data_IF_116546736244
#
_entry.id   IF_116546736244
#
_cell.length_a   1.000
_cell.length_b   1.000
_cell.length_c   1.000
_cell.angle_alpha   90.00
_cell.angle_beta   90.00
_cell.angle_gamma   90.00
#
_symmetry.space_group_name_H-M   'P 1'
#
loop_
_entity.id
_entity.type
_entity.pdbx_description
1 polymer ?
#
# COMPACT_ATOMS: atom_id res chain seq x y z
N UNK A 1 52.42 -48.43 -28.25
CA UNK A 1 53.05 -48.42 -26.93
C UNK A 1 51.69 -47.72 -26.18
N UNK A 2 51.06 -49.00 -25.29
CA UNK A 2 50.48 -48.87 -23.89
C UNK A 2 51.56 -48.25 -22.81
N UNK A 3 51.55 -47.86 -21.33
CA UNK A 3 49.96 -47.50 -20.74
C UNK A 3 49.96 -46.54 -19.78
N UNK A 4 49.54 -46.20 -19.19
CA UNK A 4 48.59 -46.47 -17.88
C UNK A 4 47.29 -45.60 -17.47
N UNK A 5 46.50 -45.72 -17.26
CA UNK A 5 45.99 -46.44 -16.11
C UNK A 5 45.95 -45.22 -14.89
N UNK A 6 45.19 -45.12 -13.72
CA UNK A 6 43.36 -45.83 -13.32
C UNK A 6 43.19 -44.12 -12.66
N UNK A 7 41.47 -44.45 -12.48
CA UNK A 7 40.39 -45.26 -12.41
C UNK A 7 39.19 -44.10 -11.70
N UNK A 8 37.98 -43.59 -12.61
CA UNK A 8 37.15 -44.74 -12.52
C UNK A 8 35.74 -44.42 -11.34
N UNK A 9 35.05 -43.80 -11.18
CA UNK A 9 33.65 -44.24 -10.95
C UNK A 9 32.68 -43.01 -10.92
N UNK A 10 31.27 -43.20 -11.68
CA UNK A 10 31.05 -44.05 -11.89
C UNK A 10 29.10 -43.65 -11.48
N UNK A 11 28.37 -43.97 -12.70
CA UNK A 11 26.88 -44.23 -12.87
C UNK A 11 25.90 -42.64 -12.52
N UNK A 12 24.84 -42.07 -13.17
CA UNK A 12 23.49 -42.84 -13.52
C UNK A 12 22.72 -42.94 -13.34
N UNK A 13 21.53 -42.25 -13.22
CA UNK A 13 20.52 -42.68 -13.45
C UNK A 13 18.83 -42.53 -12.06
N UNK A 14 18.16 -41.68 -11.81
CA UNK A 14 16.82 -41.83 -12.19
C UNK A 14 16.18 -42.67 -10.71
N UNK A 15 15.57 -42.14 -9.68
CA UNK A 15 14.07 -41.77 -9.06
C UNK A 15 13.26 -43.42 -8.51
N UNK A 16 12.67 -43.14 -7.47
CA UNK A 16 11.75 -42.29 -6.95
C UNK A 16 11.57 -42.97 -5.21
N UNK A 17 10.64 -42.12 -4.76
CA UNK A 17 9.32 -42.38 -3.80
C UNK A 17 10.26 -41.39 -2.06
N UNK A 18 9.20 -41.38 -1.86
CA UNK A 18 8.43 -41.15 -0.30
C UNK A 18 9.25 -41.57 0.74
N UNK A 19 9.32 -41.09 2.22
CA UNK A 19 9.86 -41.49 3.57
C UNK A 19 8.92 -40.99 4.30
N UNK A 20 7.52 -42.06 4.38
CA UNK A 20 6.96 -41.91 6.05
C UNK A 20 8.00 -43.08 6.94
N UNK A 21 8.13 -42.44 7.99
CA UNK A 21 7.66 -43.68 9.38
C UNK A 21 9.42 -44.19 9.72
N UNK A 22 10.34 -43.61 10.74
CA UNK A 22 10.63 -44.63 11.92
C UNK A 22 10.29 -43.84 13.24
N UNK A 23 9.60 -44.45 14.23
CA UNK A 23 10.05 -44.58 15.31
C UNK A 23 9.36 -46.37 16.01
N UNK A 24 9.84 -47.00 16.32
CA UNK A 24 9.47 -48.07 17.80
C UNK A 24 8.40 -49.08 17.53
N UNK A 25 9.36 -50.08 17.18
CA UNK A 25 9.27 -51.33 18.53
C UNK A 25 8.02 -51.62 18.98
N UNK A 26 7.76 -52.36 18.65
CA UNK A 26 6.51 -53.57 19.53
C UNK A 26 7.56 -54.61 20.77
N UNK A 27 6.20 -54.05 21.92
CA UNK A 27 6.10 -55.00 22.41
C UNK A 27 6.42 -56.56 23.67
N UNK A 28 6.57 -56.27 24.42
CA UNK A 28 6.28 -57.27 25.67
C UNK A 28 6.90 -57.36 26.86
N UNK A 29 6.53 -57.01 28.09
CA UNK A 29 6.99 -56.83 29.16
C UNK A 29 6.18 -56.30 30.25
N UNK A 30 5.65 -57.24 30.72
CA UNK A 30 4.26 -56.61 32.38
C UNK A 30 5.35 -56.27 32.91
N UNK A 31 5.10 -55.44 34.11
CA UNK A 31 5.51 -54.91 35.19
C UNK A 31 5.01 -53.99 35.31
N UNK A 32 3.98 -54.40 36.79
CA UNK A 32 3.40 -53.21 36.89
C UNK A 32 4.41 -52.03 37.88
N UNK A 33 4.10 -51.03 37.73
CA UNK A 33 4.58 -50.19 38.42
C UNK A 33 3.44 -49.00 38.60
N UNK A 34 2.59 -48.53 39.51
CA UNK A 34 2.13 -47.61 39.98
C UNK A 34 2.77 -46.32 39.89
N UNK A 35 1.99 -44.86 39.65
CA UNK A 35 2.85 -43.76 39.45
C UNK A 35 2.60 -43.08 37.66
N UNK A 36 2.08 -43.27 37.23
CA UNK A 36 1.98 -42.15 36.17
C UNK A 36 1.07 -40.93 36.33
N UNK A 37 1.78 -40.01 36.95
CA UNK A 37 1.48 -38.35 36.78
C UNK A 37 0.99 -37.89 35.14
N UNK A 38 -0.45 -37.54 35.38
CA UNK A 38 -1.06 -37.96 34.23
C UNK A 38 -0.56 -36.75 33.39
N UNK A 39 -0.05 -36.88 32.31
CA UNK A 39 0.64 -36.14 31.17
C UNK A 39 -0.67 -35.18 30.65
N UNK A 40 -1.03 -33.77 30.90
CA UNK A 40 -1.79 -32.89 30.50
C UNK A 40 -1.61 -33.14 28.89
N UNK A 41 -2.97 -33.59 28.64
CA UNK A 41 -3.96 -34.12 27.25
C UNK A 41 -3.34 -32.53 27.00
N UNK A 42 -2.75 -32.29 25.71
CA UNK A 42 -2.42 -31.16 24.87
C UNK A 42 -3.87 -30.59 24.44
N UNK A 43 -4.03 -29.59 25.22
CA UNK A 43 -5.30 -28.54 25.06
C UNK A 43 -5.54 -28.70 23.43
N UNK A 44 -6.63 -29.15 22.56
CA UNK A 44 -6.66 -29.07 21.28
C UNK A 44 -6.25 -27.60 20.49
N UNK A 45 -6.24 -27.23 19.10
CA UNK A 45 -6.07 -25.87 18.70
C UNK A 45 -7.37 -25.36 18.39
N UNK A 46 -8.45 -25.99 18.36
CA UNK A 46 -10.10 -25.87 18.33
C UNK A 46 -10.26 -24.88 19.53
N UNK A 47 -9.95 -25.25 20.69
CA UNK A 47 -9.97 -25.05 22.33
C UNK A 47 -9.40 -23.31 22.32
N UNK A 48 -8.25 -23.57 21.85
CA UNK A 48 -7.05 -22.77 22.20
C UNK A 48 -7.75 -21.19 21.15
N UNK A 49 -8.07 -21.27 20.16
CA UNK A 49 -8.39 -20.42 19.58
C UNK A 49 -9.80 -19.42 19.78
N UNK A 50 -10.92 -19.91 20.94
CA UNK A 50 -11.58 -19.14 21.22
C UNK A 50 -11.02 -18.68 22.66
N UNK A 51 -10.23 -19.05 23.28
CA UNK A 51 -9.57 -18.64 24.17
C UNK A 51 -8.45 -17.08 24.25
N UNK A 52 -7.72 -17.12 22.94
CA UNK A 52 -7.45 -16.02 22.16
C UNK A 52 -8.10 -15.02 21.51
N UNK A 53 -9.41 -14.96 21.14
CA UNK A 53 -10.03 -14.49 20.91
C UNK A 53 -10.87 -13.44 22.21
N UNK A 54 -10.52 -14.01 23.08
CA UNK A 54 -11.38 -13.24 24.60
C UNK A 54 -9.99 -12.58 25.06
N UNK A 55 -8.65 -12.66 24.59
CA UNK A 55 -7.96 -11.38 24.99
C UNK A 55 -8.00 -10.00 24.79
N UNK A 56 -7.43 -9.36 25.84
CA UNK A 56 -8.33 -8.24 25.52
C UNK A 56 -7.48 -7.06 24.80
N UNK A 57 -6.56 -7.25 23.75
CA UNK A 57 -5.88 -6.53 22.76
C UNK A 57 -5.09 -7.68 21.59
N UNK A 58 -4.96 -7.59 20.08
CA UNK A 58 -4.66 -7.52 19.54
C UNK A 58 -2.74 -8.17 19.70
N UNK A 59 -2.64 -7.33 20.72
CA UNK A 59 -1.27 -7.27 21.03
C UNK A 59 -0.73 -8.31 21.68
N UNK A 60 -1.84 -9.16 22.14
CA UNK A 60 -1.74 -10.00 23.33
C UNK A 60 -1.72 -11.37 22.98
N UNK A 61 -2.26 -11.35 21.61
CA UNK A 61 -2.56 -12.54 20.74
C UNK A 61 -1.08 -12.65 19.94
N UNK A 62 -0.58 -11.09 19.43
CA UNK A 62 0.69 -11.10 19.03
C UNK A 62 1.81 -11.97 20.23
N UNK A 63 1.88 -11.60 21.07
CA UNK A 63 2.90 -11.63 22.46
C UNK A 63 2.62 -13.21 22.72
N UNK A 64 1.65 -13.77 22.45
CA UNK A 64 1.21 -15.27 22.35
C UNK A 64 1.65 -16.08 21.54
N UNK A 65 1.52 -15.67 20.24
CA UNK A 65 1.75 -16.16 18.87
C UNK A 65 3.22 -16.33 19.27
N UNK A 66 4.41 -15.52 20.02
CA UNK A 66 5.68 -15.45 19.79
C UNK A 66 6.24 -16.38 20.76
N UNK A 67 5.28 -16.26 21.87
CA UNK A 67 5.64 -17.72 23.19
C UNK A 67 5.93 -19.31 22.43
N UNK A 68 5.15 -19.73 20.95
CA UNK A 68 6.10 -20.84 20.48
C UNK A 68 5.44 -21.30 19.49
N UNK A 69 6.14 -22.05 18.97
CA UNK A 69 5.52 -22.13 16.95
C UNK A 69 4.29 -22.63 16.69
N UNK A 70 3.38 -23.56 18.07
CA UNK A 70 1.95 -23.98 17.44
C UNK A 70 1.17 -22.75 18.05
N UNK A 71 1.38 -21.69 19.07
CA UNK A 71 0.60 -20.91 19.09
C UNK A 71 1.18 -19.50 17.98
N UNK A 72 1.83 -19.57 17.30
CA UNK A 72 2.01 -18.79 16.13
C UNK A 72 0.63 -19.33 14.54
N UNK A 73 1.37 -20.91 14.45
CA UNK A 73 0.48 -21.21 13.43
C UNK A 73 -1.00 -21.09 13.83
N UNK A 74 -1.88 -21.58 14.84
CA UNK A 74 -3.09 -21.46 14.97
C UNK A 74 -3.22 -19.72 14.83
N UNK A 75 -2.50 -18.58 15.80
CA UNK A 75 -3.43 -17.05 15.54
C UNK A 75 -3.12 -17.16 13.95
N UNK A 76 -1.99 -17.23 13.11
CA UNK A 76 -1.87 -17.24 11.63
C UNK A 76 -2.95 -18.06 10.58
N UNK A 77 -3.25 -19.16 11.42
CA UNK A 77 -4.49 -20.23 10.81
C UNK A 77 -5.61 -19.18 11.51
N UNK A 78 -6.35 -19.12 12.44
CA UNK A 78 -7.59 -18.16 12.96
C UNK A 78 -7.55 -16.71 12.65
N UNK A 79 -6.86 -16.18 11.96
CA UNK A 79 -6.40 -14.48 11.92
C UNK A 79 -7.45 -13.77 11.73
N UNK A 80 -8.56 -14.62 10.35
CA UNK A 80 -9.28 -13.84 10.41
C UNK A 80 -10.33 -13.66 11.31
N UNK A 81 -11.11 -14.94 11.91
CA UNK A 81 -11.26 -14.89 13.36
C UNK A 81 -11.17 -13.95 14.02
N UNK A 82 -9.70 -14.13 14.49
CA UNK A 82 -9.15 -13.44 15.57
C UNK A 82 -9.66 -12.06 15.59
N UNK A 83 -9.11 -11.59 14.05
CA UNK A 83 -9.09 -9.91 14.09
C UNK A 83 -10.68 -9.52 14.19
N UNK A 84 -12.27 -10.26 13.93
CA UNK A 84 -12.89 -9.72 13.82
C UNK A 84 -13.42 -10.10 15.71
N UNK A 85 -13.03 -10.61 15.95
CA UNK A 85 -13.36 -10.95 17.83
C UNK A 85 -12.52 -10.53 18.54
N UNK A 86 -11.15 -9.89 18.16
CA UNK A 86 -10.80 -8.64 18.83
C UNK A 86 -11.23 -7.61 19.10
N UNK A 87 -11.11 -6.56 19.83
CA UNK A 87 -11.22 -5.11 19.29
C UNK A 87 -10.12 -4.96 17.87
N UNK A 88 -10.45 -4.09 17.25
CA UNK A 88 -10.32 -3.98 15.54
C UNK A 88 -8.64 -3.90 16.04
N UNK A 89 -7.91 -4.88 15.41
CA UNK A 89 -6.67 -4.80 15.04
C UNK A 89 -6.55 -3.84 13.98
N UNK A 90 -5.22 -3.20 14.64
CA UNK A 90 -4.63 -1.56 13.69
C UNK A 90 -4.28 -2.07 12.75
N UNK A 91 -4.90 -1.40 11.52
CA UNK A 91 -4.89 -1.67 10.05
C UNK A 91 -3.15 -0.86 10.38
N UNK A 92 -1.93 -1.63 9.91
CA UNK A 92 -0.92 -1.37 10.02
C UNK A 92 -0.31 -0.60 8.24
N UNK A 93 0.00 0.68 8.23
CA UNK A 93 0.97 1.15 7.33
C UNK A 93 2.40 0.93 7.62
N UNK A 94 2.75 -0.12 6.80
CA UNK A 94 3.67 -0.83 7.22
C UNK A 94 5.11 0.00 6.55
N UNK A 95 4.76 0.95 5.11
CA UNK A 95 5.67 1.80 4.70
C UNK A 95 5.41 2.34 3.38
N UNK A 96 6.08 2.42 2.13
CA UNK A 96 6.20 2.49 1.03
C UNK A 96 7.62 2.56 -0.04
N UNK A 97 6.40 2.10 -1.08
CA UNK A 97 7.89 1.56 -2.00
C UNK A 97 7.74 2.89 -3.03
N UNK A 98 9.34 3.21 -3.30
CA UNK A 98 9.40 4.21 -4.68
C UNK A 98 10.48 3.67 -5.29
N UNK A 99 11.17 4.61 -6.54
CA UNK A 99 12.10 4.55 -7.43
C UNK A 99 12.44 5.70 -7.71
N UNK A 100 13.95 5.89 -7.75
CA UNK A 100 14.78 6.88 -7.38
C UNK A 100 14.87 7.69 -9.08
N UNK A 101 14.68 8.71 -9.56
CA UNK A 101 14.51 9.71 -10.36
C UNK A 101 15.66 9.20 -11.16
N UNK A 102 15.79 8.73 -12.72
CA UNK A 102 17.51 8.32 -13.30
C UNK A 102 18.22 9.69 -13.88
N UNK A 103 17.78 11.34 -13.29
CA UNK A 103 18.60 11.96 -13.64
C UNK A 103 19.41 12.42 -12.44
N UNK A 104 19.41 11.96 -11.16
CA UNK A 104 19.99 11.94 -10.03
C UNK A 104 21.10 11.31 -9.84
N UNK A 105 21.09 9.94 -9.92
CA UNK A 105 21.93 8.66 -10.09
C UNK A 105 23.50 9.28 -11.01
N UNK A 106 23.12 9.94 -12.04
CA UNK A 106 24.06 9.88 -12.89
C UNK A 106 25.13 10.80 -12.23
N UNK A 107 25.59 11.57 -10.88
CA UNK A 107 26.47 12.02 -10.38
C UNK A 107 26.98 11.14 -9.40
N UNK A 108 26.61 9.98 -9.06
CA UNK A 108 26.59 8.98 -8.13
C UNK A 108 27.51 7.58 -8.20
N UNK A 109 26.68 6.95 -9.92
CA UNK A 109 27.66 6.15 -9.96
C UNK A 109 27.59 6.07 -11.82
N UNK A 110 29.48 5.99 -11.75
CA UNK A 110 29.78 6.19 -13.30
C UNK A 110 30.06 4.00 -13.43
N UNK A 111 28.87 3.87 -12.94
CA UNK A 111 29.27 2.12 -13.54
C UNK A 111 27.66 2.15 -13.97
N UNK A 112 27.50 0.62 -15.11
CA UNK A 112 26.56 0.33 -15.78
C UNK A 112 25.17 1.02 -16.79
N UNK A 113 25.65 1.92 -17.69
CA UNK A 113 24.88 1.72 -19.14
C UNK A 113 23.06 1.20 -18.77
N UNK A 114 22.14 1.78 -18.59
CA UNK A 114 20.42 1.25 -18.69
C UNK A 114 19.99 1.07 -17.76
N UNK A 115 20.40 1.29 -16.22
CA UNK A 115 19.80 0.50 -15.51
C UNK A 115 18.60 0.83 -15.11
N UNK A 116 16.93 0.34 -15.40
CA UNK A 116 15.72 1.08 -14.29
C UNK A 116 16.14 0.96 -13.09
N UNK A 117 16.01 1.89 -12.45
CA UNK A 117 15.93 2.33 -11.15
C UNK A 117 15.10 1.01 -10.26
N UNK A 118 15.64 0.08 -9.32
CA UNK A 118 14.79 -1.07 -8.65
C UNK A 118 13.78 -0.26 -7.98
N UNK A 119 12.85 -0.81 -7.56
CA UNK A 119 11.82 -0.24 -6.37
C UNK A 119 12.69 -0.53 -5.15
N UNK A 120 12.80 0.54 -4.50
CA UNK A 120 13.38 0.39 -2.68
C UNK A 120 12.02 0.53 -1.84
N UNK A 121 11.98 -0.49 -0.75
CA UNK A 121 10.59 -0.32 0.02
C UNK A 121 11.66 0.43 1.59
N UNK A 122 11.05 1.58 1.94
CA UNK A 122 10.81 2.26 3.50
C UNK A 122 10.18 1.78 4.23
N UNK A 123 10.28 1.12 5.47
CA UNK A 123 9.47 0.93 6.76
C UNK A 123 9.57 1.78 7.47
N UNK A 124 7.84 2.11 8.03
CA UNK A 124 7.54 2.33 9.19
C UNK A 124 8.39 2.49 10.27
N UNK A 125 8.71 2.81 11.41
CA UNK A 125 9.32 2.68 13.21
C UNK A 125 7.97 1.15 13.27
N UNK A 126 6.96 1.25 13.14
CA UNK A 126 6.28 0.59 13.28
C UNK A 126 6.58 -0.86 13.07
N UNK A 127 6.19 -1.02 11.20
CA UNK A 127 6.72 -1.83 10.64
C UNK A 127 7.97 -2.14 10.47
N UNK A 128 9.32 -1.34 11.00
CA UNK A 128 10.74 -2.05 11.77
C UNK A 128 11.18 -3.34 12.18
N UNK A 129 9.80 -2.66 13.73
CA UNK A 129 9.80 -3.61 15.14
C UNK A 129 9.26 -4.85 14.07
N UNK A 130 8.32 -4.40 13.80
CA UNK A 130 7.54 -5.90 13.18
C UNK A 130 8.32 -6.97 12.16
N UNK A 131 9.16 -6.16 11.43
CA UNK A 131 9.50 -7.11 9.93
C UNK A 131 10.83 -7.20 10.02
N UNK A 132 11.37 -6.37 11.00
CA UNK A 132 13.13 -6.66 11.22
C UNK A 132 13.76 -5.82 10.85
N UNK A 133 12.85 -4.70 9.51
CA UNK A 133 13.67 -4.08 8.38
C UNK A 133 14.26 -2.55 9.37
N UNK A 134 15.34 -2.72 9.52
CA UNK A 134 15.28 -1.23 10.08
C UNK A 134 16.11 -0.30 9.13
N UNK A 135 16.43 -0.46 7.87
CA UNK A 135 16.80 0.79 6.57
C UNK A 135 15.93 0.29 5.45
N UNK A 136 15.70 1.67 4.86
CA UNK A 136 15.28 1.34 3.14
C UNK A 136 16.44 0.21 2.52
N UNK A 137 15.47 -0.42 1.63
CA UNK A 137 15.92 -1.36 1.19
C UNK A 137 15.77 -2.06 -0.15
N UNK A 138 16.53 -2.03 -1.30
CA UNK A 138 15.97 -2.74 -2.48
C UNK A 138 16.03 -3.91 -2.68
N UNK A 139 15.96 -4.74 -1.80
CA UNK A 139 16.11 -6.23 -1.80
C UNK A 139 15.26 -7.03 -0.45
N UNK A 140 15.10 -5.88 0.74
CA UNK A 140 14.72 -6.62 1.82
C UNK A 140 13.14 -6.86 2.01
N UNK A 141 12.19 -5.66 1.13
CA UNK A 141 11.23 -6.00 0.94
C UNK A 141 10.84 -7.37 0.29
N UNK A 142 11.77 -7.64 -0.75
CA UNK A 142 11.78 -8.53 -2.03
C UNK A 142 11.93 -9.95 -1.38
N UNK A 143 12.89 -10.21 -0.18
CA UNK A 143 12.82 -10.99 0.45
C UNK A 143 12.46 -11.63 1.52
N UNK A 144 12.30 -10.57 2.44
CA UNK A 144 11.71 -10.70 3.57
C UNK A 144 9.97 -10.64 3.92
N UNK A 145 9.36 -10.82 2.61
CA UNK A 145 7.58 -10.50 2.66
C UNK A 145 7.27 -11.14 1.23
N UNK A 146 8.16 -10.49 0.27
CA UNK A 146 7.63 -11.14 -1.62
C UNK A 146 8.03 -12.09 -1.95
N UNK A 147 9.60 -12.84 -1.61
CA UNK A 147 9.80 -13.93 -2.65
C UNK A 147 9.78 -13.47 -4.06
N UNK A 148 10.02 -12.18 -4.25
CA UNK A 148 10.02 -11.61 -5.67
C UNK A 148 11.70 -10.88 -6.16
N UNK A 149 12.42 -11.67 -5.92
CA UNK A 149 13.79 -10.83 -6.12
C UNK A 149 14.03 -10.83 -7.45
N UNK A 150 13.27 -11.86 -8.23
CA UNK A 150 13.47 -11.58 -10.11
C UNK A 150 12.15 -10.82 -11.21
N UNK A 151 11.52 -10.36 -9.85
CA UNK A 151 10.43 -9.95 -10.64
C UNK A 151 10.49 -8.79 -10.31
N UNK A 152 10.73 -8.40 -9.07
CA UNK A 152 10.90 -6.60 -8.42
C UNK A 152 12.23 -5.61 -9.83
N UNK A 153 12.94 -6.64 -10.12
CA UNK A 153 14.08 -5.80 -10.71
C UNK A 153 13.72 -5.16 -12.18
N UNK A 154 12.60 -5.07 -12.94
CA UNK A 154 12.10 -4.57 -13.34
C UNK A 154 10.61 -4.10 -13.14
N UNK A 155 10.41 -3.84 -12.13
CA UNK A 155 8.79 -3.39 -11.95
C UNK A 155 8.74 -2.14 -11.66
N UNK A 156 7.54 -1.33 -11.77
CA UNK A 156 7.48 -0.08 -11.65
C UNK A 156 5.68 -0.72 -10.09
N UNK A 157 5.97 -0.52 -8.88
CA UNK A 157 4.61 -0.08 -8.28
C UNK A 157 3.84 1.11 -8.86
N UNK A 158 2.31 0.31 -8.84
CA UNK A 158 1.85 1.73 -9.52
C UNK A 158 -0.02 2.00 -8.32
N UNK A 159 -0.03 0.89 -7.44
CA UNK A 159 -1.20 1.10 -6.44
C UNK A 159 -1.09 0.11 -5.86
N UNK A 160 -1.54 0.37 -4.29
CA UNK A 160 -1.59 -1.09 -3.74
C UNK A 160 -3.26 -0.69 -2.99
N UNK A 161 -3.98 -1.82 -2.10
CA UNK A 161 -4.71 -1.76 -1.24
C UNK A 161 -4.62 -3.03 -0.62
N UNK A 162 -4.95 -3.07 0.63
CA UNK A 162 -5.63 -4.12 1.43
C UNK A 162 -4.64 -5.41 1.11
N UNK A 163 -3.22 -5.12 1.57
CA UNK A 163 -1.90 -5.79 1.36
C UNK A 163 -1.92 -6.10 -0.02
N UNK A 164 -2.56 -6.06 -0.76
CA UNK A 164 -2.59 -6.09 -2.68
C UNK A 164 -1.75 -4.67 -2.86
N UNK A 165 -0.77 -5.53 -3.69
CA UNK A 165 0.66 -4.38 -4.17
C UNK A 165 0.26 -4.76 -5.78
N UNK A 166 0.42 -3.73 -6.72
CA UNK A 166 -0.06 -3.48 -8.38
C UNK A 166 1.54 -3.19 -8.99
N UNK A 167 2.10 -4.15 -9.78
CA UNK A 167 3.55 -3.92 -10.28
C UNK A 167 3.22 -4.02 -11.97
N UNK A 168 3.26 -2.79 -12.44
CA UNK A 168 3.89 -2.92 -14.05
C UNK A 168 5.57 -3.61 -14.33
N UNK A 169 5.51 -4.41 -14.82
CA UNK A 169 6.60 -5.29 -15.42
C UNK A 169 7.34 -4.89 -17.22
N UNK A 170 8.76 -3.88 -16.62
CA UNK A 170 9.43 -3.38 -17.92
C UNK A 170 10.64 -3.86 -18.39
N UNK A 171 10.56 -5.35 -18.43
CA UNK A 171 11.85 -5.47 -18.79
C UNK A 171 11.41 -5.37 -20.55
N UNK A 172 12.99 -4.97 -20.98
CA UNK A 172 13.24 -5.22 -22.53
C UNK A 172 12.28 -6.20 -23.42
N UNK A 173 12.15 -7.04 -23.08
CA UNK A 173 11.64 -8.04 -24.02
C UNK A 173 9.84 -7.88 -23.89
N UNK A 174 9.29 -6.80 -23.10
CA UNK A 174 7.95 -6.57 -22.99
C UNK A 174 7.52 -5.18 -23.37
N UNK A 175 8.26 -4.57 -24.12
CA UNK A 175 8.03 -2.88 -24.54
C UNK A 175 6.89 -3.00 -25.57
N UNK A 176 6.47 -4.23 -26.10
CA UNK A 176 5.13 -4.43 -26.63
C UNK A 176 4.08 -4.32 -26.37
N UNK A 177 4.18 -4.32 -24.88
CA UNK A 177 2.52 -4.71 -24.28
C UNK A 177 2.56 -4.13 -22.62
N UNK A 178 1.38 -3.95 -22.17
CA UNK A 178 1.13 -3.60 -21.12
C UNK A 178 0.62 -4.80 -19.86
N UNK A 179 2.05 -5.28 -19.46
CA UNK A 179 2.56 -6.78 -18.21
C UNK A 179 2.37 -5.79 -16.56
N UNK A 180 1.14 -6.35 -16.20
CA UNK A 180 0.86 -6.17 -14.85
C UNK A 180 0.83 -7.80 -14.23
N UNK A 181 1.13 -7.15 -12.58
CA UNK A 181 0.96 -8.47 -11.98
C UNK A 181 0.46 -7.70 -10.57
N UNK A 182 -0.57 -8.52 -10.03
CA UNK A 182 -0.94 -8.52 -8.67
C UNK A 182 -0.39 -9.55 -7.76
N UNK A 183 0.24 -8.69 -6.62
CA UNK A 183 0.62 -9.72 -5.56
C UNK A 183 0.13 -9.79 -4.61
N UNK A 184 -0.16 -10.36 -3.65
CA UNK A 184 -0.35 -10.18 -1.83
C UNK A 184 1.00 -10.69 -1.38
N UNK A 185 2.09 -9.88 -0.59
CA UNK A 185 3.31 -9.56 -0.39
C UNK A 185 3.14 -10.44 0.84
N UNK A 186 2.24 -10.80 1.96
CA UNK A 186 2.12 -11.05 2.89
C UNK A 186 1.68 -12.52 3.39
N UNK A 187 0.56 -12.90 2.04
CA UNK A 187 0.09 -14.13 1.86
C UNK A 187 0.86 -15.12 0.55
N UNK A 188 1.41 -14.51 -0.01
CA UNK A 188 2.32 -14.59 -1.40
C UNK A 188 1.79 -15.47 -2.42
N UNK A 189 0.49 -15.05 -2.75
CA UNK A 189 -0.20 -14.70 -3.50
C UNK A 189 0.44 -13.79 -4.67
N UNK A 190 0.28 -14.29 -6.09
CA UNK A 190 0.41 -13.86 -7.26
C UNK A 190 -0.55 -13.95 -8.46
N UNK A 191 -1.06 -12.97 -9.32
CA UNK A 191 -2.00 -13.45 -10.55
C UNK A 191 -1.01 -12.27 -11.53
N UNK A 192 -0.78 -12.56 -11.96
CA UNK A 192 -0.21 -12.34 -13.64
C UNK A 192 -1.34 -11.69 -14.47
N UNK A 193 -1.73 -10.58 -14.88
CA UNK A 193 -2.71 -10.22 -15.64
C UNK A 193 -2.90 -10.78 -17.68
N UNK A 194 -3.26 -10.95 -18.10
CA UNK A 194 -3.54 -10.98 -19.67
C UNK A 194 -3.08 -10.18 -20.23
N UNK A 195 -1.71 -9.56 -20.69
CA UNK A 195 -1.12 -8.42 -21.39
C UNK A 195 -2.01 -7.43 -22.09
N UNK A 196 -2.13 -6.52 -21.84
CA UNK A 196 -2.29 -5.82 -23.10
C UNK A 196 -1.58 -5.11 -23.95
N UNK A 197 -2.07 -5.26 -25.23
CA UNK A 197 -0.94 -5.25 -26.76
C UNK A 197 -1.34 -4.69 -27.89
N UNK A 198 -0.70 -4.01 -28.84
CA UNK A 198 -1.03 -3.48 -30.05
C UNK A 198 -2.39 -2.54 -30.17
N UNK A 199 -3.46 -2.65 -30.44
CA UNK A 199 -4.53 -1.69 -30.21
C UNK A 199 -4.88 -1.33 -29.01
N UNK A 200 -4.87 -2.12 -28.16
CA UNK A 200 -5.44 -2.12 -26.77
C UNK A 200 -4.15 -1.87 -25.98
N UNK A 201 -3.35 -1.53 -25.95
CA UNK A 201 -2.20 -0.81 -25.30
C UNK A 201 -2.13 0.17 -25.03
N UNK A 202 -2.39 0.36 -23.58
CA UNK A 202 -2.65 2.13 -23.14
C UNK A 202 -1.52 2.91 -23.01
N UNK A 203 -1.72 4.12 -22.96
CA UNK A 203 -0.32 4.85 -23.60
C UNK A 203 -0.24 4.92 -21.57
N UNK A 204 0.38 6.40 -21.49
CA UNK A 204 -0.06 6.80 -19.86
C UNK A 204 -1.54 6.66 -19.47
N UNK A 205 -1.42 5.85 -17.89
CA UNK A 205 -2.62 5.22 -17.35
C UNK A 205 -2.70 5.56 -15.94
N UNK A 206 -3.45 6.11 -15.15
CA UNK A 206 -4.16 5.82 -13.87
C UNK A 206 -4.43 4.04 -13.41
N UNK A 207 -4.59 3.69 -12.30
CA UNK A 207 -4.64 2.45 -11.52
C UNK A 207 -5.68 2.65 -10.50
N UNK A 208 -6.44 2.05 -10.03
CA UNK A 208 -7.27 2.01 -8.87
C UNK A 208 -7.44 0.37 -8.91
N UNK A 209 -7.24 -0.25 -7.34
CA UNK A 209 -7.30 -1.94 -6.83
C UNK A 209 -8.77 -1.74 -6.07
N UNK A 210 -9.24 -2.32 -6.26
CA UNK A 210 -10.61 -3.19 -5.38
C UNK A 210 -10.13 -4.53 -4.86
N UNK A 211 -10.48 -4.85 -3.91
CA UNK A 211 -10.81 -6.07 -3.00
C UNK A 211 -11.60 -6.17 -2.54
N UNK A 212 -11.96 -7.28 -2.01
CA UNK A 212 -13.20 -7.85 -1.34
C UNK A 212 -13.91 -7.17 -0.35
N UNK A 213 -12.92 -6.20 -0.14
CA UNK A 213 -13.73 -5.34 0.92
C UNK A 213 -14.28 -4.32 0.87
N UNK A 214 -14.07 -3.48 -0.59
CA UNK A 214 -14.88 -3.10 -1.22
C UNK A 214 -16.46 -3.08 -1.62
N UNK A 215 -16.86 -4.17 -1.63
CA UNK A 215 -17.84 -4.90 -2.44
C UNK A 215 -19.06 -5.24 -1.76
N UNK A 216 -19.22 -4.49 -0.45
CA UNK A 216 -20.78 -5.17 0.29
C UNK A 216 -20.66 -4.70 1.73
N UNK A 217 -21.44 -4.56 1.78
CA UNK A 217 -21.74 -4.25 3.71
C UNK A 217 -20.72 -4.87 5.15
N UNK A 218 -20.46 -6.49 4.49
CA UNK A 218 -20.00 -7.25 5.47
C UNK A 218 -18.11 -7.78 4.78
N UNK A 219 -17.14 -7.17 5.57
CA UNK A 219 -15.89 -6.92 5.36
C UNK A 219 -15.49 -8.90 4.91
N UNK A 220 -15.16 -9.25 4.13
CA UNK A 220 -14.47 -10.23 3.78
C UNK A 220 -12.92 -9.99 3.82
N UNK A 221 -12.48 -10.55 5.74
CA UNK A 221 -11.03 -10.56 5.54
C UNK A 221 -10.35 -11.85 4.51
N UNK A 222 -8.76 -11.64 4.09
CA UNK A 222 -8.28 -12.59 2.99
C UNK A 222 -9.01 -13.11 2.36
N UNK A 223 -10.10 -12.56 1.47
CA UNK A 223 -10.40 -12.36 0.21
C UNK A 223 -9.45 -12.43 -1.01
N UNK A 224 -9.17 -13.45 -1.57
CA UNK A 224 -8.19 -13.45 -2.73
C UNK A 224 -8.59 -12.99 -3.90
N UNK A 225 -9.99 -12.49 -3.79
CA UNK A 225 -11.31 -11.37 -4.73
C UNK A 225 -10.32 -9.96 -4.60
N UNK A 226 -9.44 -9.48 -6.08
CA UNK A 226 -9.38 -8.45 -6.63
C UNK A 226 -9.71 -8.14 -8.20
N UNK A 227 -10.22 -6.56 -8.40
CA UNK A 227 -10.55 -5.97 -9.66
C UNK A 227 -9.82 -4.69 -10.04
N UNK A 228 -8.60 -5.02 -10.84
CA UNK A 228 -7.90 -3.69 -11.24
C UNK A 228 -8.13 -2.66 -11.93
N UNK A 229 -8.90 -1.69 -11.83
CA UNK A 229 -8.91 -0.35 -12.99
C UNK A 229 -8.30 0.07 -13.56
N UNK A 230 -8.12 0.26 -14.64
CA UNK A 230 -7.01 1.49 -15.14
C UNK A 230 -7.88 2.66 -15.99
N UNK A 231 -7.43 3.77 -16.57
CA UNK A 231 -7.82 4.97 -16.68
C UNK A 231 -6.65 5.40 -17.57
N UNK A 232 -6.77 5.42 -18.57
CA UNK A 232 -5.66 6.02 -19.74
C UNK A 232 -6.27 6.20 -21.21
N UNK A 233 -5.88 6.87 -21.98
CA UNK A 233 -6.42 8.23 -23.01
C UNK A 233 -6.04 7.47 -23.98
N UNK A 234 -7.22 7.71 -25.19
CA UNK A 234 -7.71 7.19 -26.48
C UNK A 234 -7.27 8.57 -27.27
N UNK A 235 -6.90 8.49 -28.30
CA UNK A 235 -6.46 10.07 -29.09
C UNK A 235 -7.63 10.90 -28.86
N UNK A 236 -9.19 10.27 -28.98
CA UNK A 236 -10.30 11.38 -29.08
C UNK A 236 -11.01 11.83 -27.54
N UNK A 237 -10.81 10.76 -26.81
CA UNK A 237 -11.33 10.53 -25.31
C UNK A 237 -10.02 9.54 -24.16
N UNK A 238 -11.19 9.57 -22.76
CA UNK A 238 -10.57 8.71 -21.64
C UNK A 238 -11.11 7.24 -21.76
N UNK A 239 -10.60 6.50 -22.17
CA UNK A 239 -11.04 5.13 -22.08
C UNK A 239 -10.70 4.77 -20.51
N UNK A 240 -11.33 3.48 -19.99
CA UNK A 240 -11.31 2.69 -19.29
C UNK A 240 -11.66 1.11 -19.31
N UNK A 241 -10.67 0.09 -18.40
CA UNK A 241 -10.81 -1.16 -18.36
C UNK A 241 -10.42 -1.69 -17.04
N UNK A 242 -11.23 -2.50 -16.92
CA UNK A 242 -10.92 -3.25 -15.39
C UNK A 242 -11.01 -4.99 -15.83
N UNK A 243 -10.08 -5.31 -14.96
CA UNK A 243 -9.56 -6.82 -14.84
C UNK A 243 -10.14 -7.24 -13.55
N UNK A 244 -11.19 -8.42 -13.89
CA UNK A 244 -11.68 -8.70 -12.40
C UNK A 244 -11.24 -10.54 -12.23
N UNK A 245 -10.38 -10.98 -11.30
CA UNK A 245 -9.63 -11.97 -10.75
C UNK A 245 -10.87 -13.03 -10.91
N UNK A 246 -11.85 -13.15 -10.15
CA UNK A 246 -13.35 -13.75 -10.65
C UNK A 246 -13.25 -14.90 -12.29
N UNK A 247 -13.21 -13.46 -12.89
CA UNK A 247 -13.34 -14.07 -14.28
C UNK A 247 -12.16 -14.18 -15.14
N UNK A 248 -10.96 -13.86 -14.63
CA UNK A 248 -9.76 -13.64 -15.09
C UNK A 248 -9.20 -13.10 -16.58
N UNK A 249 -10.25 -12.12 -16.75
CA UNK A 249 -10.47 -11.36 -17.98
C UNK A 249 -10.22 -9.84 -17.86
N UNK A 250 -10.15 -8.94 -18.81
CA UNK A 250 -10.18 -7.79 -19.00
C UNK A 250 -12.08 -7.19 -19.34
N UNK A 251 -12.27 -6.53 -18.93
CA UNK A 251 -13.69 -5.58 -19.49
C UNK A 251 -13.26 -5.53 -21.15
N UNK A 252 -14.51 -4.96 -21.62
CA UNK A 252 -14.62 -4.07 -22.95
C UNK A 252 -13.56 -3.00 -22.44
N UNK A 253 -13.69 -2.03 -23.26
CA UNK A 253 -12.93 -0.76 -22.85
C UNK A 253 -14.53 0.30 -22.79
N UNK A 254 -14.34 0.43 -21.96
CA UNK A 254 -15.85 2.07 -21.34
C UNK A 254 -14.90 3.23 -21.73
N UNK A 255 -16.06 4.43 -22.26
CA UNK A 255 -15.59 5.27 -22.63
C UNK A 255 -16.21 6.21 -21.49
N UNK A 256 -15.38 7.42 -21.33
CA UNK A 256 -15.75 8.27 -20.61
C UNK A 256 -17.02 9.18 -21.50
N UNK A 257 -18.14 9.15 -21.13
CA UNK A 257 -18.79 9.93 -21.85
C UNK A 257 -19.63 11.13 -21.46
N UNK A 258 -19.11 11.71 -20.13
CA UNK A 258 -19.00 13.62 -19.92
C UNK A 258 -17.79 13.76 -19.63
N UNK A 259 -17.65 15.03 -19.91
CA UNK A 259 -16.57 16.09 -19.55
C UNK A 259 -15.24 15.92 -20.47
N UNK A 260 -14.47 17.04 -20.00
CA UNK A 260 -13.14 16.98 -20.85
C UNK A 260 -11.92 15.69 -20.44
N UNK A 261 -11.66 15.04 -21.59
CA UNK A 261 -9.94 14.34 -21.70
C UNK A 261 -9.30 14.40 -21.01
N UNK A 262 -9.09 13.98 -19.85
CA UNK A 262 -8.21 13.98 -18.52
C UNK A 262 -6.87 14.05 -19.32
N UNK A 263 -6.28 15.06 -19.06
CA UNK A 263 -4.96 15.52 -19.70
C UNK A 263 -3.97 14.81 -19.52
N UNK A 264 -3.32 14.38 -18.35
CA UNK A 264 -2.50 13.53 -18.09
C UNK A 264 -3.06 12.23 -16.91
N UNK A 265 -3.33 11.62 -17.86
CA UNK A 265 -3.66 10.30 -16.51
C UNK A 265 -2.69 9.55 -15.24
N UNK A 266 -1.68 9.75 -15.97
CA UNK A 266 -0.49 9.31 -14.97
C UNK A 266 0.10 10.14 -13.68
N UNK A 267 -0.73 11.48 -13.99
CA UNK A 267 -0.70 12.24 -12.64
C UNK A 267 -1.88 12.01 -11.83
N UNK A 268 -2.48 11.65 -11.75
CA UNK A 268 -4.09 11.33 -10.83
C UNK A 268 -3.45 10.90 -9.97
N UNK A 269 -2.86 10.10 -9.83
CA UNK A 269 -1.72 9.98 -8.41
C UNK A 269 -2.62 8.84 -8.05
N UNK A 270 -2.74 8.44 -6.70
CA UNK A 270 -3.34 7.45 -5.87
C UNK A 270 -5.10 7.72 -6.22
N UNK A 271 -5.94 6.86 -6.28
CA UNK A 271 -6.78 6.40 -5.99
C UNK A 271 -7.71 6.40 -4.73
N UNK A 272 -8.11 6.61 -4.06
CA UNK A 272 -9.26 6.68 -3.10
C UNK A 272 -10.31 5.89 -3.23
N UNK A 273 -10.39 4.52 -2.74
CA UNK A 273 -11.47 3.45 -2.82
C UNK A 273 -12.75 3.46 -1.47
N UNK A 274 -14.36 4.43 -1.53
CA UNK A 274 -14.81 4.91 -0.64
C UNK A 274 -16.14 3.69 -1.08
N UNK A 275 -16.88 2.76 -0.42
CA UNK A 275 -18.30 2.04 -0.79
C UNK A 275 -18.40 1.73 -2.61
N UNK A 276 -17.15 1.24 -2.88
CA UNK A 276 -17.41 0.61 -3.97
C UNK A 276 -16.80 1.52 -5.13
N UNK A 277 -16.21 2.79 -4.92
CA UNK A 277 -16.33 3.72 -6.02
C UNK A 277 -14.84 4.41 -5.24
N UNK A 278 -13.91 4.36 -6.75
CA UNK A 278 -12.81 4.79 -7.10
C UNK A 278 -12.81 6.54 -6.96
N UNK A 279 -11.95 7.43 -6.28
CA UNK A 279 -11.93 8.72 -6.58
C UNK A 279 -10.16 9.35 -6.73
N UNK A 280 -10.19 9.85 -7.73
CA UNK A 280 -8.99 10.63 -7.89
C UNK A 280 -9.38 12.06 -7.51
N UNK A 281 -8.35 12.67 -7.14
CA UNK A 281 -8.05 13.72 -7.40
C UNK A 281 -7.99 15.11 -8.03
N UNK A 282 -9.13 15.78 -9.13
CA UNK A 282 -8.64 16.65 -9.96
C UNK A 282 -8.34 17.99 -9.21
N UNK A 283 -8.24 19.33 -9.91
CA UNK A 283 -8.02 20.62 -10.16
C UNK A 283 -9.61 20.87 -9.00
N UNK A 284 -10.26 20.62 -9.31
CA UNK A 284 -11.78 21.44 -8.79
C UNK A 284 -12.88 20.04 -8.50
N UNK A 285 -12.39 19.05 -8.38
CA UNK A 285 -13.42 18.13 -8.61
C UNK A 285 -12.95 16.28 -8.18
N UNK A 286 -13.31 16.16 -7.89
CA UNK A 286 -13.37 14.20 -7.96
C UNK A 286 -13.46 13.31 -8.86
N UNK A 287 -13.10 12.52 -9.81
CA UNK A 287 -13.11 11.81 -10.11
C UNK A 287 -13.97 10.44 -9.95
N UNK A 288 -14.98 9.87 -10.14
CA UNK A 288 -15.46 8.88 -9.62
C UNK A 288 -15.51 7.88 -10.23
N UNK A 289 -15.10 6.49 -10.08
CA UNK A 289 -15.62 5.57 -11.21
C UNK A 289 -16.03 4.07 -10.02
N UNK A 290 -17.69 3.48 -10.10
CA UNK A 290 -18.21 3.05 -9.64
C UNK A 290 -17.16 1.20 -10.38
N UNK A 291 -17.39 0.44 -9.31
CA UNK A 291 -16.77 -0.62 -9.66
C UNK A 291 -17.90 -1.88 -10.13
N UNK A 292 -19.00 -1.73 -10.42
CA UNK A 292 -20.13 -2.06 -10.85
C UNK A 292 -20.26 -2.10 -12.24
N UNK A 293 -20.45 -1.06 -12.08
CA UNK A 293 -20.73 0.57 -13.46
C UNK A 293 -19.70 1.33 -13.76
N UNK A 294 -18.90 1.09 -14.92
CA UNK A 294 -17.54 1.74 -14.85
C UNK A 294 -17.87 3.10 -15.69
N UNK A 295 -19.36 3.55 -15.32
CA UNK A 295 -19.51 5.03 -16.33
C UNK A 295 -18.87 6.01 -14.93
N UNK A 296 -18.21 6.91 -15.46
CA UNK A 296 -17.26 7.83 -14.48
C UNK A 296 -18.15 9.00 -14.57
N UNK A 297 -18.37 9.07 -13.41
CA UNK A 297 -18.79 10.57 -12.34
C UNK A 297 -17.96 11.51 -12.07
N UNK A 298 -18.06 12.84 -12.24
CA UNK A 298 -17.55 13.97 -11.44
C UNK A 298 -17.72 14.55 -10.67
N UNK A 299 -17.09 14.59 -9.44
CA UNK A 299 -18.42 15.05 -8.30
C UNK A 299 -17.40 16.35 -8.21
N UNK A 300 -17.93 17.38 -7.83
CA UNK A 300 -17.70 18.58 -7.84
C UNK A 300 -17.02 18.96 -6.11
N UNK A 301 -16.07 19.35 -5.93
CA UNK A 301 -15.08 19.38 -5.08
C UNK A 301 -15.66 20.74 -4.21
N UNK A 302 -15.43 21.61 -2.93
CA UNK A 302 -15.46 22.50 -1.80
C UNK A 302 -14.12 23.92 -3.06
N UNK A 303 -14.39 23.98 -3.74
CA UNK A 303 -13.37 25.09 -4.34
C UNK A 303 -13.88 26.21 -3.61
N UNK A 304 -14.42 26.51 -2.95
CA UNK A 304 -14.90 28.19 -2.28
C UNK A 304 -14.96 27.94 -0.86
N UNK A 305 -14.02 28.29 -0.52
CA UNK A 305 -14.29 28.94 1.15
C UNK A 305 -13.31 29.51 1.73
N UNK A 306 -12.89 30.15 2.81
CA UNK A 306 -12.05 31.15 3.09
C UNK A 306 -10.68 30.23 3.49
N UNK A 307 -9.72 30.63 2.80
CA UNK A 307 -8.31 29.80 2.95
C UNK A 307 -8.08 28.68 2.28
N UNK A 308 -8.80 28.15 1.04
CA UNK A 308 -8.89 27.51 0.30
C UNK A 308 -7.81 28.10 -1.09
N UNK A 309 -6.54 28.31 -1.11
CA UNK A 309 -5.41 28.67 -1.93
C UNK A 309 -5.22 27.72 -3.52
N UNK A 310 -5.47 28.47 -4.18
CA UNK A 310 -4.91 27.93 -5.11
C UNK A 310 -3.22 26.97 -5.58
N UNK A 311 -3.15 26.49 -4.40
CA UNK A 311 -1.95 25.68 -3.88
C UNK A 311 -1.95 25.14 -5.38
N UNK A 312 -0.46 24.57 -5.42
CA UNK A 312 0.08 23.66 -6.57
C UNK A 312 -0.68 22.23 -5.98
N UNK A 313 -0.43 21.32 -7.15
CA UNK A 313 -1.02 19.95 -6.91
C UNK A 313 -0.32 18.69 -6.03
N UNK A 314 0.75 18.58 -5.43
CA UNK A 314 0.85 18.29 -4.61
C UNK A 314 0.83 18.72 -2.75
N UNK A 315 -0.01 19.89 -3.23
CA UNK A 315 -0.40 20.21 -1.32
C UNK A 315 -1.51 19.19 -1.14
N UNK A 316 -2.33 18.98 -2.02
CA UNK A 316 -4.20 18.35 -2.24
C UNK A 316 -3.96 17.02 -2.07
N UNK A 317 -4.18 16.23 -1.69
CA UNK A 317 -5.10 14.73 -1.39
C UNK A 317 -6.32 14.26 -1.07
N UNK A 318 -6.97 13.21 -1.53
CA UNK A 318 -7.73 12.60 -0.63
C UNK A 318 -7.31 11.40 0.69
N UNK A 319 -8.56 11.48 1.21
CA UNK A 319 -7.93 10.19 2.08
C UNK A 319 -9.73 10.27 2.29
N UNK A 320 -9.56 9.25 3.75
CA UNK A 320 -11.01 8.90 4.30
C UNK A 320 -10.79 9.25 5.77
N UNK A 321 -12.22 9.84 6.25
CA UNK A 321 -12.21 9.70 7.99
C UNK A 321 -12.38 8.74 8.49
N UNK A 322 -12.50 8.19 10.21
CA UNK A 322 -12.89 7.22 10.63
C UNK A 322 -14.03 6.64 10.46
N UNK A 323 -15.17 7.63 9.87
CA UNK A 323 -16.75 7.18 9.47
C UNK A 323 -16.68 6.36 8.16
N UNK A 324 -15.40 6.37 7.60
CA UNK A 324 -15.10 5.61 6.45
C UNK A 324 -15.72 7.01 5.37
N UNK A 325 -15.76 8.16 5.70
CA UNK A 325 -16.14 8.99 4.60
C UNK A 325 -15.04 9.46 3.86
N UNK A 326 -15.50 9.63 2.64
CA UNK A 326 -14.46 10.43 1.64
C UNK A 326 -13.96 12.26 2.25
N UNK A 327 -12.41 12.26 2.25
CA UNK A 327 -11.80 13.47 3.00
C UNK A 327 -11.18 14.50 2.31
N UNK A 328 -11.07 15.57 2.31
CA UNK A 328 -10.45 16.59 1.26
C UNK A 328 -9.22 17.20 2.05
N UNK A 329 -7.88 16.90 1.89
CA UNK A 329 -6.65 16.90 2.74
C UNK A 329 -5.82 17.78 2.06
N UNK A 330 -5.23 19.26 2.29
CA UNK A 330 -4.82 20.12 1.55
C UNK A 330 -3.62 20.33 3.39
N UNK A 331 -2.29 20.41 2.75
CA UNK A 331 -1.06 21.49 3.47
C UNK A 331 -0.94 22.87 3.07
N UNK A 332 -0.85 23.87 4.07
CA UNK A 332 -0.45 25.25 4.03
C UNK A 332 0.68 25.40 5.10
N UNK A 333 1.47 26.25 4.71
CA UNK A 333 2.19 27.31 5.80
C UNK A 333 1.54 27.79 6.75
N UNK A 334 1.86 27.86 7.88
CA UNK A 334 1.38 28.93 9.22
C UNK A 334 2.38 29.39 9.80
N UNK A 335 2.04 30.93 9.63
CA UNK A 335 3.13 31.45 10.09
C UNK A 335 3.30 30.92 12.06
N UNK A 336 4.74 31.47 12.40
CA UNK A 336 4.78 31.36 13.65
C UNK A 336 4.44 32.68 14.43
N UNK A 337 3.99 32.93 15.72
CA UNK A 337 3.94 33.90 16.39
C UNK A 337 4.90 34.53 17.13
N UNK A 338 6.03 35.90 16.37
CA UNK A 338 7.15 36.20 16.23
C UNK A 338 8.57 35.79 15.79
N UNK A 339 7.81 35.48 14.67
CA UNK A 339 9.51 35.38 13.43
C UNK A 339 8.50 35.12 12.28
N UNK A 340 8.87 36.25 11.47
CA UNK A 340 8.28 36.02 9.68
C UNK A 340 8.60 35.72 8.95
N UNK A 341 9.54 34.95 8.90
CA UNK A 341 10.43 33.99 8.12
C UNK A 341 10.45 32.86 8.20
N UNK A 342 9.46 31.79 9.32
CA UNK A 342 9.55 30.51 9.52
C UNK A 342 7.85 30.26 9.86
N UNK A 343 7.81 29.35 9.08
CA UNK A 343 6.07 28.80 9.22
C UNK A 343 6.38 27.37 9.20
N UNK A 344 5.32 27.20 10.45
CA UNK A 344 5.27 25.82 10.84
C UNK A 344 4.10 24.78 9.11
N UNK A 345 4.19 23.59 8.88
CA UNK A 345 3.73 23.17 8.11
C UNK A 345 2.33 22.50 8.76
N UNK A 346 1.35 22.72 7.74
CA UNK A 346 0.01 22.49 8.64
C UNK A 346 -0.68 21.15 7.54
N UNK A 347 -1.37 20.48 7.96
CA UNK A 347 -2.02 19.17 7.35
C UNK A 347 -3.70 19.55 7.84
N UNK A 348 -4.19 20.31 6.75
CA UNK A 348 -5.74 20.09 7.30
C UNK A 348 -6.76 19.04 6.48
N UNK A 349 -7.76 18.74 6.87
CA UNK A 349 -9.07 18.38 6.63
C UNK A 349 -10.01 19.00 6.53
N UNK A 350 -10.58 19.47 5.35
CA UNK A 350 -11.46 20.52 5.23
C UNK A 350 -13.05 20.25 5.12
N UNK A 351 -13.42 18.81 4.64
CA UNK A 351 -14.24 18.32 4.03
C UNK A 351 -14.56 17.06 4.13
N UNK A 352 -16.11 16.28 4.33
CA UNK A 352 -16.26 15.77 4.08
C UNK A 352 -17.55 14.54 2.85
N UNK A 353 -17.03 14.09 2.84
CA UNK A 353 -18.00 13.89 1.58
C UNK A 353 -18.85 12.62 1.88
N UNK A 354 -20.00 12.03 2.33
CA UNK A 354 -20.84 10.88 1.92
C UNK A 354 -21.47 10.47 0.44
N UNK A 355 -20.24 9.33 -0.16
CA UNK A 355 -21.61 9.11 -1.06
C UNK A 355 -22.39 8.31 -0.70
N UNK A 356 -23.66 8.84 -1.67
CA UNK A 356 -24.66 8.16 -1.18
C UNK A 356 -24.44 6.77 -2.12
N UNK A 357 -24.90 5.58 -0.93
CA UNK A 357 -25.01 4.38 -1.05
C UNK A 357 -26.29 4.38 -1.86
N UNK A 358 -26.28 3.43 -3.08
CA UNK A 358 -27.15 3.08 -3.86
C UNK A 358 -28.52 2.54 -3.49
N UNK A 359 -28.07 1.94 -2.44
CA UNK A 359 -29.62 1.68 -1.43
C UNK A 359 -30.38 2.64 -0.75
N UNK A 360 -31.43 2.89 -1.28
CA UNK A 360 -32.44 4.33 -0.92
C UNK A 360 -32.30 4.28 0.77
N UNK A 361 -31.64 3.96 1.60
CA UNK A 361 -31.53 3.81 2.79
C UNK A 361 -30.73 5.02 3.68
N UNK A 362 -29.83 5.66 3.01
CA UNK A 362 -29.01 5.72 4.14
C UNK A 362 -29.41 7.75 3.82
N UNK A 363 -29.31 8.56 4.81
CA UNK A 363 -29.44 9.41 4.12
C UNK A 363 -28.35 10.85 4.10
N UNK A 364 -27.54 9.99 3.24
CA UNK A 364 -26.60 10.42 2.41
C UNK A 364 -27.14 11.83 1.35
N UNK A 365 -26.57 12.99 1.51
CA UNK A 365 -26.85 14.05 0.08
C UNK A 365 -26.03 14.06 -0.91
N UNK A 366 -25.23 13.10 -1.33
CA UNK A 366 -24.19 13.11 -2.26
C UNK A 366 -23.20 14.71 -2.05
N UNK A 367 -23.29 15.11 -0.97
CA UNK A 367 -22.54 16.99 -1.14
C UNK A 367 -21.52 17.04 0.04
N UNK A 368 -20.55 17.76 -0.11
CA UNK A 368 -19.81 17.98 0.71
C UNK A 368 -20.18 18.86 1.65
N UNK A 369 -19.80 18.36 2.77
CA UNK A 369 -19.84 18.54 4.00
C UNK A 369 -18.60 19.33 4.58
N UNK A 370 -18.37 20.76 5.02
CA UNK A 370 -17.46 21.51 5.74
C UNK A 370 -17.29 21.06 6.67
N UNK A 371 -15.97 20.12 7.41
CA UNK A 371 -15.13 19.87 8.38
C UNK A 371 -14.03 20.31 8.65
N UNK A 372 -13.79 20.93 9.68
CA UNK A 372 -12.54 21.86 9.40
C UNK A 372 -11.73 21.17 10.98
N UNK A 373 -10.45 20.16 10.36
CA UNK A 373 -9.60 19.27 11.52
C UNK A 373 -8.38 20.10 10.83
N UNK A 374 -7.45 21.25 12.18
CA UNK A 374 -5.99 21.10 11.41
C UNK A 374 -5.19 20.56 12.56
N UNK A 375 -3.77 19.91 12.04
CA UNK A 375 -2.92 19.53 12.86
C UNK A 375 -1.80 20.29 12.20
N UNK A 376 -1.09 21.30 13.46
CA UNK A 376 0.26 21.98 13.22
C UNK A 376 1.29 21.32 13.54
N UNK A 377 2.09 20.61 11.98
CA UNK A 377 3.65 19.97 12.71
C UNK A 377 4.56 21.01 12.75
N UNK A 378 4.81 20.93 14.39
CA UNK A 378 5.67 21.82 15.24
C UNK A 378 6.89 21.91 14.77
N UNK A 379 7.42 20.65 14.40
CA UNK A 379 8.99 19.72 14.04
C UNK A 379 9.13 20.18 12.38
N UNK A 380 8.33 20.21 11.98
CA UNK A 380 8.84 21.05 10.81
C UNK A 380 8.10 22.28 10.08
N UNK A 381 9.10 22.63 10.19
CA UNK A 381 9.69 24.40 9.88
C UNK A 381 9.66 24.02 7.95
N UNK A 382 8.91 25.24 7.49
CA UNK A 382 9.18 25.37 6.00
C UNK A 382 9.44 26.85 6.22
N UNK A 383 10.92 26.89 5.64
CA UNK A 383 11.30 28.61 5.64
C UNK A 383 10.47 29.22 4.38
N UNK A 384 10.07 30.68 4.63
CA UNK A 384 10.12 31.33 3.86
C UNK A 384 10.53 32.71 3.31
N UNK A 385 11.03 32.10 2.20
CA UNK A 385 11.94 32.96 1.34
C UNK A 385 10.84 34.01 0.08
N UNK A 386 10.75 35.72 0.81
CA UNK A 386 9.98 36.16 -0.12
C UNK A 386 9.41 37.89 0.55
N UNK A 387 10.01 39.12 -0.43
CA UNK A 387 10.53 40.10 0.15
C UNK A 387 9.41 41.16 0.51
N UNK A 388 9.88 41.80 1.77
CA UNK A 388 9.28 43.29 1.92
C UNK A 388 9.05 44.22 1.28
N UNK A 389 8.21 44.68 0.55
CA UNK A 389 8.59 46.15 0.06
C UNK A 389 8.00 46.40 -1.64
N UNK A 390 7.22 45.26 -2.12
CA UNK A 390 6.11 45.89 -2.97
C UNK A 390 6.21 44.82 -4.25
N UNK A 391 7.02 43.83 -4.14
CA UNK A 391 6.96 42.88 -5.91
C UNK A 391 7.46 41.36 -5.17
N UNK A 392 6.27 40.66 -5.67
CA UNK A 392 5.79 39.37 -5.11
C UNK A 392 6.43 38.61 -6.51
N UNK A 393 7.25 37.46 -5.38
CA UNK A 393 7.69 36.44 -5.66
C UNK A 393 7.07 35.65 -5.15
N UNK A 394 6.22 34.09 -5.62
CA UNK A 394 5.87 33.60 -4.67
C UNK A 394 7.34 32.36 -4.62
N UNK A 395 7.12 31.77 -3.25
CA UNK A 395 8.09 31.24 -2.82
C UNK A 395 8.45 29.69 -3.64
N UNK A 396 10.13 29.52 -4.19
CA UNK A 396 10.32 27.99 -4.45
C UNK A 396 9.96 26.77 -3.85
N UNK A 397 9.55 26.87 -2.87
CA UNK A 397 9.12 25.37 -1.89
C UNK A 397 7.43 25.07 -2.28
N UNK A 398 7.16 25.70 -3.01
CA UNK A 398 5.71 25.26 -3.95
C UNK A 398 5.84 23.94 -4.49
N UNK A 399 6.98 23.70 -4.85
CA UNK A 399 7.42 22.16 -5.37
C UNK A 399 7.63 21.30 -4.76
N UNK A 400 8.16 21.60 -3.32
CA UNK A 400 9.30 20.79 -2.48
C UNK A 400 8.27 20.33 -1.21
N UNK A 401 6.67 20.54 -1.33
CA UNK A 401 5.94 19.79 -0.77
C UNK A 401 4.77 18.89 -1.51
N UNK A 402 4.80 17.17 -1.17
CA UNK A 402 4.47 16.55 -2.06
C UNK A 402 3.27 15.69 -0.83
N UNK A 403 2.39 15.35 -0.62
CA UNK A 403 1.48 14.45 0.12
C UNK A 403 0.88 13.71 -1.40
N UNK A 404 2.04 12.39 -0.72
CA UNK A 404 2.25 11.55 -1.44
C UNK A 404 1.16 9.97 -1.92
N UNK A 405 0.62 9.90 -0.60
CA UNK A 405 -0.40 8.45 -0.78
C UNK A 405 -0.46 8.68 1.11
N UNK A 406 -2.09 7.97 1.19
CA UNK A 406 -2.98 7.96 2.46
C UNK A 406 -3.54 6.29 2.42
N UNK A 407 -3.11 6.16 3.75
CA UNK A 407 -3.06 4.88 3.94
C UNK A 407 -4.89 4.88 4.79
N UNK A 408 -5.84 4.11 3.96
CA UNK A 408 -7.38 4.41 3.62
C UNK A 408 -7.47 3.90 5.23
N UNK A 409 -6.96 2.54 5.62
CA UNK A 409 -7.52 1.72 6.79
C UNK A 409 -6.79 2.77 8.06
N UNK A 410 -5.36 2.93 7.98
CA UNK A 410 -4.84 3.65 9.06
C UNK A 410 -5.20 5.02 9.12
N UNK A 411 -5.63 5.58 8.20
CA UNK A 411 -5.67 6.97 8.53
C UNK A 411 -4.38 7.79 8.75
N UNK A 412 -3.39 7.60 7.35
CA UNK A 412 -2.26 7.80 7.77
C UNK A 412 -1.61 8.64 6.28
N UNK A 413 -1.48 9.52 6.79
CA UNK A 413 -0.95 10.14 4.94
C UNK A 413 0.69 10.28 5.02
N UNK A 414 1.20 9.77 3.83
CA UNK A 414 2.68 9.63 3.50
C UNK A 414 3.09 11.36 2.61
N UNK A 415 3.78 11.55 2.85
CA UNK A 415 4.34 12.68 2.58
C UNK A 415 5.53 12.87 2.50
N UNK A 416 6.13 14.03 1.29
CA UNK A 416 8.11 14.37 1.22
C UNK A 416 7.85 15.89 1.36
N UNK A 417 9.05 15.82 1.61
CA UNK A 417 10.03 17.54 1.95
C UNK A 417 10.74 17.30 1.37
N UNK A 418 11.45 18.29 0.69
CA UNK A 418 12.69 18.60 -0.44
C UNK A 418 12.75 19.69 0.16
N UNK A 419 14.03 20.22 -0.71
CA UNK A 419 15.49 20.91 -0.26
C UNK A 419 14.80 22.44 0.11
N UNK A 420 14.86 22.75 0.73
CA UNK A 420 14.55 24.19 1.66
C UNK A 420 13.60 24.21 2.43
N UNK A 421 12.61 23.00 2.68
CA UNK A 421 12.31 22.65 3.86
C UNK A 421 13.72 22.77 5.12
N UNK A 422 12.91 23.62 6.36
CA UNK A 422 13.53 22.47 7.58
C UNK A 422 14.45 21.45 8.07
N UNK A 423 13.46 20.20 7.14
CA UNK A 423 13.89 18.99 7.97
C UNK A 423 13.24 18.07 6.46
N UNK A 424 13.69 18.18 5.52
CA UNK A 424 13.81 17.12 4.37
C UNK A 424 14.07 16.08 4.15
N UNK A 425 13.00 15.16 3.96
CA UNK A 425 12.64 13.79 3.80
C UNK A 425 11.34 13.29 3.61
N UNK A 426 11.30 12.03 4.09
CA UNK A 426 9.87 11.37 3.82
C UNK A 426 9.58 11.18 5.54
N UNK A 427 7.80 11.24 5.71
CA UNK A 427 7.58 11.40 6.71
C UNK A 427 5.95 10.93 6.78
N UNK A 428 5.78 10.13 7.65
CA UNK A 428 4.13 9.14 8.00
C UNK A 428 3.26 10.26 8.83
N UNK A 429 2.26 10.73 8.38
CA UNK A 429 1.69 11.22 9.52
C UNK A 429 0.15 10.52 9.86
N UNK A 430 -0.32 10.24 11.24
CA UNK A 430 -1.45 9.58 11.86
C UNK A 430 -2.49 11.33 11.74
N UNK A 431 -3.69 10.90 10.84
CA UNK A 431 -4.33 11.95 10.67
C UNK A 431 -5.05 11.93 12.34
N UNK A 432 -5.70 11.03 13.09
CA UNK A 432 -6.46 10.59 13.90
C UNK A 432 -5.33 11.01 14.95
N UNK A 433 -3.92 11.32 15.10
CA UNK A 433 -3.68 11.06 16.80
C UNK A 433 -2.67 12.56 16.40
N UNK A 434 -2.71 13.00 14.97
CA UNK A 434 -1.31 14.20 14.93
C UNK A 434 0.03 13.59 14.90
N UNK A 435 0.39 12.77 15.31
CA UNK A 435 1.67 12.07 15.79
C UNK A 435 2.24 11.82 14.20
N UNK A 436 3.22 12.26 13.99
CA UNK A 436 4.41 12.10 12.63
C UNK A 436 5.75 12.04 13.03
N UNK A 437 5.96 10.63 12.33
CA UNK A 437 7.27 10.41 12.45
C UNK A 437 8.02 10.67 10.83
N UNK A 438 9.58 10.57 11.00
CA UNK A 438 10.28 11.09 9.87
C UNK A 438 10.35 9.11 9.61
N UNK A 439 10.71 9.07 8.23
CA UNK A 439 11.12 7.26 7.84
C UNK A 439 11.92 7.71 6.97
N UNK A 440 12.50 8.89 6.56
CA UNK A 440 13.39 8.68 5.09
C UNK A 440 14.59 10.14 5.69
N UNK A 441 15.81 9.92 5.54
CA UNK A 441 16.35 11.49 5.28
C UNK A 441 16.55 11.76 3.41
N UNK A 442 16.69 12.87 3.31
CA UNK A 442 17.09 13.09 2.17
C UNK A 442 16.82 14.19 1.40
N UNK A 443 17.17 15.04 0.66
CA UNK A 443 17.10 16.44 0.20
C UNK A 443 16.46 15.98 -1.12
N UNK A 444 16.53 14.86 -1.79
CA UNK A 444 16.23 14.18 -2.90
C UNK A 444 14.69 13.59 -2.93
N UNK A 445 13.93 13.22 -1.41
CA UNK A 445 13.03 12.90 -1.53
C UNK A 445 11.59 13.45 -2.30
N UNK A 446 11.94 14.29 -2.63
CA UNK A 446 10.45 15.01 -3.28
C UNK A 446 10.51 14.81 -5.26
N UNK A 447 11.96 14.21 -4.77
CA UNK A 447 11.71 13.62 -6.66
C UNK A 447 11.93 12.28 -6.70
N UNK A 448 11.19 11.45 -5.96
CA UNK A 448 11.23 10.30 -6.06
C UNK A 448 9.76 10.20 -6.87
N UNK A 449 9.82 9.26 -7.22
CA UNK A 449 8.65 8.59 -8.42
C UNK A 449 8.21 7.30 -8.00
N UNK A 450 7.22 6.73 -8.48
CA UNK A 450 6.21 5.40 -8.17
C UNK A 450 5.90 5.36 -7.03
N UNK A 451 5.77 6.24 -6.03
CA UNK A 451 5.71 6.30 -4.82
C UNK A 451 4.02 5.68 -4.58
N UNK A 452 3.80 4.43 -3.91
CA UNK A 452 2.95 3.87 -3.50
C UNK A 452 2.99 3.14 -2.08
N UNK A 453 2.51 4.01 -0.86
CA UNK A 453 2.30 3.68 0.33
C UNK A 453 1.70 1.86 0.12
N UNK A 454 2.11 0.92 1.43
CA UNK A 454 1.65 -0.02 1.64
C UNK A 454 1.29 -0.36 2.90
N UNK A 455 -0.52 -0.90 2.84
CA UNK A 455 -0.53 -1.07 4.53
C UNK A 455 -1.13 -2.07 4.03
N UNK A 456 -1.66 -3.20 5.35
CA UNK A 456 -2.13 -4.63 5.67
C UNK A 456 -3.31 -4.28 6.61
N UNK A 457 -3.95 -5.16 6.74
CA UNK A 457 -5.53 -5.21 7.48
C UNK A 457 -4.87 -6.68 8.40
N UNK A 458 -5.89 -6.11 10.04
CA UNK A 458 -5.17 -6.90 10.82
C UNK A 458 -5.38 -8.69 10.80
N UNK A 459 -6.26 -8.76 9.96
CA UNK A 459 -6.20 -10.11 9.81
C UNK A 459 -4.80 -11.09 8.87
N UNK A 460 -4.23 -9.67 7.71
CA UNK A 460 -3.68 -10.03 7.02
C UNK A 460 -2.45 -10.46 7.91
N UNK A 461 -2.24 -9.34 8.94
CA UNK A 461 -0.89 -9.47 9.82
C UNK A 461 -0.68 -10.42 10.32
N UNK A 462 -2.16 -10.67 11.10
CA UNK A 462 -2.20 -12.15 11.83
C UNK A 462 -1.55 -13.53 11.20
N UNK A 463 -1.93 -13.49 9.98
CA UNK A 463 -1.73 -14.47 8.97
C UNK A 463 0.05 -14.22 8.50
N UNK A 464 0.51 -13.07 8.48
CA UNK A 464 2.18 -13.12 8.28
C UNK A 464 2.58 -13.54 9.30
N UNK A 465 2.17 -13.51 10.89
CA UNK A 465 3.16 -13.99 11.78
C UNK A 465 3.79 -15.30 11.80
N UNK A 466 3.35 -16.77 10.57
CA UNK A 466 3.92 -17.81 10.23
C UNK A 466 5.54 -17.37 9.62
N UNK A 467 5.45 -16.42 8.56
CA UNK A 467 6.46 -15.93 7.74
C UNK A 467 7.84 -15.45 8.18
N UNK A 468 7.61 -15.09 9.64
CA UNK A 468 8.56 -14.42 10.86
C UNK A 468 10.01 -15.63 11.32
#
# INVERSE_FOLDING_TARGET
>A
MPPARRARGGAHRAAPYHRRGWLNDDGGGLLVSDDDDGEPLPIPDDALSPVLARLPSGADVVRSAATCRRWARLVAKDGAVLSRALPQLPCLTLGFLHQEDAGTTARRRKASSGAAAHPCFVPTASAARLIGLQAPSSTALADAVLGLGDVLEHARPVASRNGWLVLELRQERYTDSLKLCVCNPTRGDMAMLPPLAGADKPGDYACALYTGHDLGTTPRPLSAFFRLLIVYNRRAFTALRSYSSDTGRWSTEGKRSRGPKIAFPRELGQSIVVDGVAYWHLRHSAFAVRVDTPEPTEVPMPTKGPGISNWPRGWRSLGVDPDGKLIFIDASPCMDEGTPVSHHLVVATRSVFCPGSGSGDSDCSGEWVKRFKRIKLKQLKVRYEGWFGGVKTPPPFQEKVNLRWFSEKSGTLLFTLGKGTGSPGAFVLNIATGHVEKVADGVDCDLWRNFVGYEIDGAAYLASILRR
#
